data_IF_149365344220
#
_entry.id   IF_149365344220
#
_cell.length_a   1.000
_cell.length_b   1.000
_cell.length_c   1.000
_cell.angle_alpha   90.00
_cell.angle_beta   90.00
_cell.angle_gamma   90.00
#
_symmetry.space_group_name_H-M   'P 1'
#
loop_
_entity.id
_entity.type
_entity.pdbx_description
1 polymer ?
#
# COMPACT_ATOMS: atom_id res chain seq x y z
N UNK A 1 57.61 -13.88 -20.17
CA UNK A 1 57.92 -14.02 -18.63
C UNK A 1 56.99 -15.52 -18.31
N UNK A 2 58.14 -16.58 -17.95
CA UNK A 2 57.36 -17.66 -17.37
C UNK A 2 57.48 -17.69 -15.97
N UNK A 3 56.25 -17.34 -15.65
CA UNK A 3 56.11 -17.80 -13.79
C UNK A 3 56.74 -19.35 -13.07
N UNK A 4 57.71 -19.10 -12.32
CA UNK A 4 58.20 -20.38 -12.18
C UNK A 4 57.34 -21.36 -11.84
N UNK A 5 57.57 -22.66 -12.27
CA UNK A 5 56.93 -23.91 -12.35
C UNK A 5 55.95 -23.80 -10.91
N UNK A 6 57.10 -23.53 -9.72
CA UNK A 6 56.46 -24.00 -8.39
C UNK A 6 55.01 -22.87 -8.06
N UNK A 7 55.16 -21.32 -9.11
CA UNK A 7 54.17 -20.85 -7.79
C UNK A 7 52.62 -21.01 -8.71
N UNK A 8 52.64 -22.04 -9.95
CA UNK A 8 51.53 -22.47 -10.84
C UNK A 8 51.13 -23.67 -9.57
N UNK A 9 52.27 -24.42 -9.20
CA UNK A 9 51.58 -25.41 -8.30
C UNK A 9 51.19 -24.72 -7.32
N UNK A 10 51.82 -23.88 -6.44
CA UNK A 10 51.57 -23.30 -5.53
C UNK A 10 49.74 -22.43 -5.78
N UNK A 11 49.70 -21.43 -6.38
CA UNK A 11 48.06 -21.89 -6.51
C UNK A 11 47.51 -22.32 -7.50
N UNK A 12 47.37 -23.39 -7.51
CA UNK A 12 46.69 -24.56 -7.51
C UNK A 12 46.38 -25.25 -6.42
N UNK A 13 47.26 -25.69 -5.69
CA UNK A 13 47.06 -26.09 -4.77
C UNK A 13 46.44 -24.86 -3.19
N UNK A 14 46.39 -23.82 -3.32
CA UNK A 14 45.47 -22.72 -2.71
C UNK A 14 44.77 -22.38 -3.36
N UNK A 15 43.81 -22.77 -4.51
CA UNK A 15 42.62 -22.36 -5.21
C UNK A 15 41.81 -23.87 -4.89
N UNK A 16 42.29 -25.00 -4.78
CA UNK A 16 41.75 -26.38 -4.29
C UNK A 16 41.20 -26.06 -3.00
N UNK A 17 41.91 -25.73 -1.87
CA UNK A 17 41.92 -25.44 -0.68
C UNK A 17 40.98 -24.42 -0.53
N UNK A 18 40.68 -23.74 -1.38
CA UNK A 18 39.39 -22.39 -1.01
C UNK A 18 38.43 -23.09 -1.51
N UNK A 19 38.50 -23.46 -2.83
CA UNK A 19 36.97 -24.38 -3.43
C UNK A 19 36.54 -25.62 -1.98
N UNK A 20 37.67 -26.00 -1.65
CA UNK A 20 36.86 -27.41 -0.86
C UNK A 20 36.60 -26.62 0.87
N UNK A 21 37.24 -25.82 1.10
CA UNK A 21 36.90 -24.90 2.17
C UNK A 21 35.28 -24.12 1.93
N UNK A 22 35.21 -23.50 0.69
CA UNK A 22 33.83 -23.10 0.60
C UNK A 22 32.84 -23.88 0.34
N UNK A 23 33.02 -25.04 -0.16
CA UNK A 23 32.19 -25.81 -0.37
C UNK A 23 31.16 -26.53 1.08
N UNK A 24 32.16 -26.54 1.76
CA UNK A 24 31.90 -26.62 3.50
C UNK A 24 31.43 -25.77 4.06
N UNK A 25 31.88 -24.96 4.01
CA UNK A 25 31.24 -23.28 4.51
C UNK A 25 29.80 -23.63 3.42
N UNK A 26 29.48 -23.32 2.57
CA UNK A 26 27.76 -23.66 1.91
C UNK A 26 27.10 -24.58 2.35
N UNK A 27 28.07 -26.07 2.95
CA UNK A 27 26.71 -26.80 3.21
C UNK A 27 26.81 -26.74 4.87
N UNK A 28 27.81 -26.16 5.81
CA UNK A 28 27.21 -25.74 6.49
C UNK A 28 25.97 -24.69 7.31
N UNK A 29 26.38 -23.61 6.07
CA UNK A 29 25.12 -22.61 5.80
C UNK A 29 24.39 -23.17 5.24
N UNK A 30 23.91 -23.60 4.33
CA UNK A 30 22.37 -24.31 4.09
C UNK A 30 22.07 -25.53 5.17
N UNK A 31 22.49 -26.09 5.72
CA UNK A 31 22.14 -26.74 6.54
C UNK A 31 21.67 -26.01 7.95
N UNK A 32 22.65 -24.89 8.20
CA UNK A 32 22.02 -24.03 9.72
C UNK A 32 20.60 -22.96 9.05
N UNK A 33 20.40 -22.91 7.32
CA UNK A 33 19.44 -22.26 7.10
C UNK A 33 18.01 -23.18 7.34
N UNK A 34 18.30 -24.67 6.38
CA UNK A 34 17.66 -25.35 6.44
C UNK A 34 16.74 -25.62 7.91
N UNK A 35 17.56 -25.71 9.21
CA UNK A 35 17.43 -25.73 10.56
C UNK A 35 15.98 -24.72 10.49
N UNK A 36 16.90 -23.33 10.24
CA UNK A 36 16.39 -21.77 10.55
C UNK A 36 14.76 -22.38 10.19
N UNK A 37 14.48 -22.67 8.97
CA UNK A 37 13.67 -22.54 7.98
C UNK A 37 12.53 -23.51 8.81
N UNK A 38 12.39 -24.64 9.46
CA UNK A 38 11.82 -24.95 9.85
C UNK A 38 10.97 -24.59 11.46
N UNK A 39 11.72 -23.57 11.70
CA UNK A 39 11.05 -22.71 13.24
C UNK A 39 10.35 -21.38 12.28
N UNK A 40 9.78 -21.68 11.13
CA UNK A 40 9.15 -20.73 10.84
C UNK A 40 7.93 -20.82 10.00
N UNK A 41 7.14 -20.14 10.49
CA UNK A 41 5.60 -20.50 9.37
C UNK A 41 5.74 -19.81 8.02
N UNK A 42 5.29 -20.42 7.16
CA UNK A 42 5.17 -19.81 5.72
C UNK A 42 3.96 -19.23 5.54
N UNK A 43 2.96 -18.99 6.04
CA UNK A 43 1.58 -18.19 6.40
C UNK A 43 2.05 -17.31 7.44
N UNK A 44 2.18 -16.69 8.29
CA UNK A 44 2.45 -15.61 9.06
C UNK A 44 3.93 -15.52 9.73
N UNK A 45 4.59 -14.09 9.77
CA UNK A 45 5.46 -13.96 10.00
C UNK A 45 5.75 -14.05 11.65
N UNK A 46 6.21 -14.90 12.09
CA UNK A 46 7.31 -15.00 13.60
C UNK A 46 7.24 -13.92 14.52
N UNK A 47 7.45 -12.96 14.33
CA UNK A 47 7.61 -11.49 14.83
C UNK A 47 6.30 -10.80 14.70
N UNK A 48 5.41 -10.07 14.97
CA UNK A 48 4.32 -9.22 14.80
C UNK A 48 4.22 -7.74 15.70
N UNK A 49 3.34 -7.13 15.26
CA UNK A 49 3.05 -5.88 15.61
C UNK A 49 4.66 -5.04 16.03
N UNK A 50 4.47 -4.51 17.69
CA UNK A 50 5.45 -3.84 18.24
C UNK A 50 6.82 -4.59 18.39
N UNK A 51 6.63 -6.27 17.94
CA UNK A 51 8.05 -6.67 18.33
C UNK A 51 8.72 -6.83 17.10
N UNK A 52 7.92 -6.72 15.45
CA UNK A 52 8.38 -6.90 14.29
C UNK A 52 9.07 -5.37 13.59
N UNK A 53 9.88 -5.43 12.92
CA UNK A 53 11.09 -4.61 12.58
C UNK A 53 9.94 -3.72 11.57
N UNK A 54 8.67 -3.96 11.41
CA UNK A 54 7.58 -3.41 10.54
C UNK A 54 6.73 -2.29 11.26
N UNK A 55 6.87 -2.93 12.94
CA UNK A 55 6.08 -1.94 13.70
C UNK A 55 4.47 -2.38 13.63
N UNK A 56 3.40 -1.51 14.47
CA UNK A 56 2.09 -2.04 14.30
C UNK A 56 1.89 -0.60 13.73
N UNK A 57 1.99 0.38 12.99
CA UNK A 57 1.28 1.63 12.76
C UNK A 57 1.87 1.79 11.44
N UNK A 58 0.40 1.42 10.61
CA UNK A 58 0.18 1.57 9.24
C UNK A 58 0.84 2.63 8.21
N UNK A 59 1.83 2.27 7.40
CA UNK A 59 1.96 3.51 6.32
C UNK A 59 0.46 3.48 5.16
N UNK A 60 0.50 4.59 4.98
CA UNK A 60 -0.86 4.92 3.52
C UNK A 60 -0.07 4.89 2.45
N UNK A 61 -0.22 4.35 1.52
CA UNK A 61 -0.01 4.28 0.15
C UNK A 61 -1.23 5.23 -1.23
N UNK A 62 -0.90 6.12 -2.50
CA UNK A 62 -1.41 6.23 -2.88
C UNK A 62 -1.52 5.68 -4.19
N UNK A 63 -2.91 5.50 -5.01
CA UNK A 63 -2.33 4.80 -6.33
C UNK A 63 -2.86 5.95 -7.32
N UNK A 64 -2.93 6.54 -8.50
CA UNK A 64 -2.05 5.64 -9.40
C UNK A 64 -0.19 5.73 -8.98
N UNK A 65 0.31 5.43 -8.96
CA UNK A 65 2.19 5.60 -8.82
C UNK A 65 2.75 5.97 -10.02
N UNK A 66 3.67 6.64 -9.79
CA UNK A 66 4.94 7.47 -10.86
C UNK A 66 5.35 6.38 -11.79
N UNK A 67 5.79 6.56 -12.97
CA UNK A 67 7.03 5.71 -13.97
C UNK A 67 7.73 5.31 -12.98
N UNK A 68 8.17 3.90 -13.73
CA UNK A 68 9.68 3.81 -12.61
C UNK A 68 10.62 4.49 -12.80
N UNK A 69 10.60 5.51 -14.13
CA UNK A 69 11.59 6.56 -14.47
C UNK A 69 11.76 7.60 -13.68
N UNK A 70 10.74 7.79 -12.27
CA UNK A 70 10.98 8.77 -11.48
C UNK A 70 9.79 7.86 -10.29
N UNK A 71 10.54 7.30 -9.81
CA UNK A 71 9.98 5.93 -8.34
C UNK A 71 10.17 7.09 -7.32
N UNK A 72 11.07 7.84 -7.63
CA UNK A 72 10.67 8.64 -5.88
C UNK A 72 10.13 9.88 -6.13
N UNK A 73 9.34 10.34 -6.91
CA UNK A 73 8.37 11.52 -7.62
C UNK A 73 7.35 10.83 -6.84
N UNK A 74 6.07 12.00 -6.37
CA UNK A 74 5.22 11.90 -5.58
C UNK A 74 4.51 12.28 -6.94
N UNK A 75 4.63 12.81 -7.80
CA UNK A 75 3.60 14.03 -9.18
C UNK A 75 2.65 12.67 -9.52
N UNK A 76 1.59 13.49 -9.75
CA UNK A 76 0.49 12.95 -10.96
C UNK A 76 0.46 13.93 -11.33
N UNK A 77 0.98 14.23 -12.49
CA UNK A 77 1.17 15.01 -13.73
C UNK A 77 0.39 14.52 -14.56
N UNK A 78 -0.42 15.08 -15.87
CA UNK A 78 -0.98 15.03 -16.89
C UNK A 78 -1.50 16.17 -17.67
N UNK A 79 -1.47 15.85 -18.59
CA UNK A 79 -2.42 17.04 -19.31
C UNK A 79 -3.86 16.28 -19.87
N UNK A 80 -5.04 17.09 -19.73
CA UNK A 80 -6.29 16.57 -20.13
C UNK A 80 -5.87 16.15 -21.92
N UNK A 81 -5.76 17.08 -22.44
CA UNK A 81 -5.63 17.04 -23.56
C UNK A 81 -5.11 16.05 -24.39
N UNK A 82 -4.05 15.62 -23.94
CA UNK A 82 -2.99 14.65 -24.38
C UNK A 82 -3.42 13.16 -23.85
N UNK A 83 -3.90 12.05 -24.65
CA UNK A 83 -4.35 11.07 -24.70
C UNK A 83 -3.37 9.89 -24.63
N UNK A 84 -2.33 10.33 -24.58
CA UNK A 84 -1.44 9.18 -24.50
C UNK A 84 -0.76 9.54 -23.52
N UNK A 85 -0.65 10.38 -22.95
CA UNK A 85 -0.42 10.77 -21.23
C UNK A 85 -1.13 10.51 -20.18
N UNK A 86 -2.35 10.48 -20.61
CA UNK A 86 -3.54 10.01 -19.54
C UNK A 86 -3.77 8.46 -19.47
N UNK A 87 -3.33 7.76 -20.84
CA UNK A 87 -3.47 6.50 -21.30
C UNK A 87 -2.53 5.64 -19.79
N UNK A 88 -1.37 6.38 -19.74
CA UNK A 88 -0.58 5.34 -18.95
C UNK A 88 -1.20 5.34 -17.28
N UNK A 89 -2.12 6.78 -16.24
CA UNK A 89 -2.14 6.90 -15.31
C UNK A 89 -3.71 5.54 -15.24
N UNK A 90 -4.59 5.85 -16.35
CA UNK A 90 -5.59 4.79 -16.43
C UNK A 90 -5.14 3.61 -16.44
N UNK A 91 -4.27 2.82 -17.25
CA UNK A 91 -3.67 1.35 -17.23
C UNK A 91 -3.27 1.39 -15.85
N UNK A 92 -2.22 1.81 -14.64
CA UNK A 92 -1.86 1.97 -13.51
C UNK A 92 -3.52 1.66 -13.07
N UNK A 93 -4.48 2.40 -12.77
CA UNK A 93 -5.46 1.92 -12.12
C UNK A 93 -6.41 1.05 -12.70
N UNK A 94 -6.27 0.47 -13.82
CA UNK A 94 -7.12 -0.32 -14.21
C UNK A 94 -6.43 -1.59 -13.74
N UNK A 95 -5.12 -2.36 -13.79
CA UNK A 95 -4.40 -2.82 -13.34
C UNK A 95 -4.84 -2.88 -11.82
N UNK A 96 -4.39 -1.68 -11.27
CA UNK A 96 -4.87 -1.78 -9.70
C UNK A 96 -6.23 -2.68 -9.08
N UNK A 97 -7.08 -1.92 -9.87
CA UNK A 97 -8.47 -2.31 -9.79
C UNK A 97 -9.45 -3.34 -10.03
N UNK A 98 -8.33 -4.37 -11.44
CA UNK A 98 -8.77 -5.34 -11.33
C UNK A 98 -8.64 -6.77 -10.76
N UNK A 99 -7.39 -6.70 -8.82
CA UNK A 99 -8.04 -7.83 -8.10
C UNK A 99 -9.26 -7.55 -7.38
N UNK A 100 -9.31 -6.75 -7.85
CA UNK A 100 -10.87 -6.17 -6.93
C UNK A 100 -12.64 -6.68 -7.64
N UNK A 101 -12.20 -7.48 -8.82
CA UNK A 101 -12.99 -7.92 -9.88
C UNK A 101 -12.89 -9.89 -9.70
N UNK A 102 -14.01 -10.02 -9.12
CA UNK A 102 -14.47 -11.54 -8.51
C UNK A 102 -13.81 -12.53 -9.79
N UNK A 103 -14.21 -12.21 -11.07
CA UNK A 103 -13.38 -13.27 -12.09
C UNK A 103 -11.85 -13.08 -11.97
N UNK A 104 -11.37 -11.98 -11.76
CA UNK A 104 -10.19 -12.00 -11.97
C UNK A 104 -9.32 -11.45 -10.68
N UNK A 105 -10.10 -12.09 -9.37
CA UNK A 105 -8.98 -11.89 -8.29
C UNK A 105 -8.49 -13.58 -7.70
N UNK A 106 -7.40 -13.75 -7.70
CA UNK A 106 -6.60 -15.37 -7.28
C UNK A 106 -7.26 -15.82 -5.98
N UNK A 107 -7.54 -15.05 -5.41
CA UNK A 107 -7.74 -15.01 -3.88
C UNK A 107 -9.40 -15.46 -3.59
N UNK A 108 -10.15 -14.91 -4.82
CA UNK A 108 -12.11 -15.11 -4.59
C UNK A 108 -12.20 -15.78 -3.54
N UNK A 109 -11.65 -17.07 -3.56
CA UNK A 109 -11.93 -17.84 -2.17
C UNK A 109 -12.08 -17.32 -0.86
N UNK A 110 -11.12 -16.20 -0.20
CA UNK A 110 -10.94 -15.67 0.87
C UNK A 110 -11.48 -14.60 0.93
N UNK A 111 -12.41 -14.38 -0.28
CA UNK A 111 -13.49 -12.88 -0.01
C UNK A 111 -14.57 -13.65 0.41
N UNK A 112 -15.35 -12.54 1.34
CA UNK A 112 -16.81 -12.89 1.62
C UNK A 112 -17.81 -11.54 1.21
N UNK A 113 -18.90 -11.34 1.46
CA UNK A 113 -19.95 -10.42 1.39
C UNK A 113 -20.03 -10.00 2.69
N UNK A 114 -19.67 -8.92 3.06
CA UNK A 114 -19.42 -8.36 4.38
C UNK A 114 -21.07 -7.00 4.71
N UNK A 115 -21.45 -7.81 5.46
CA UNK A 115 -22.69 -6.84 6.31
C UNK A 115 -22.05 -5.69 7.01
N UNK A 116 -22.86 -4.54 6.80
CA UNK A 116 -22.59 -3.18 6.98
C UNK A 116 -22.28 -2.94 8.17
N UNK A 117 -20.48 -3.22 8.44
CA UNK A 117 -19.66 -2.93 9.82
C UNK A 117 -19.49 -3.83 10.59
N UNK A 118 -20.03 -5.22 10.16
CA UNK A 118 -19.55 -6.97 10.64
C UNK A 118 -17.95 -6.97 10.03
N UNK A 119 -16.79 -7.52 11.19
CA UNK A 119 -15.32 -8.71 10.57
C UNK A 119 -16.02 -9.62 9.76
N UNK A 120 -15.20 -10.03 8.83
CA UNK A 120 -15.60 -10.90 8.13
C UNK A 120 -14.84 -11.68 8.91
N UNK A 121 -15.35 -13.37 8.68
CA UNK A 121 -15.19 -14.30 9.11
C UNK A 121 -13.27 -14.77 9.23
N UNK A 122 -12.60 -15.67 10.51
CA UNK A 122 -11.40 -15.96 10.36
C UNK A 122 -11.01 -16.28 9.23
N UNK A 123 -9.51 -15.86 8.24
CA UNK A 123 -9.41 -15.76 7.27
C UNK A 123 -9.88 -15.26 5.81
N UNK A 124 -10.94 -14.54 6.39
CA UNK A 124 -11.63 -13.79 5.20
C UNK A 124 -11.18 -12.39 5.21
N UNK A 125 -11.46 -11.51 3.65
CA UNK A 125 -11.52 -10.36 3.75
C UNK A 125 -12.92 -9.92 3.33
N UNK A 126 -13.83 -8.54 3.36
CA UNK A 126 -14.55 -8.28 2.82
C UNK A 126 -14.70 -7.77 1.26
N UNK A 127 -15.20 -8.20 0.61
CA UNK A 127 -15.84 -8.19 -1.05
C UNK A 127 -15.96 -6.27 -1.01
N UNK A 128 -15.04 -5.71 -2.02
CA UNK A 128 -15.22 -4.00 -2.17
C UNK A 128 -15.77 -4.17 -3.60
N UNK A 129 -17.00 -4.51 -3.93
CA UNK A 129 -17.69 -4.36 -4.97
C UNK A 129 -17.79 -3.03 -5.78
N UNK A 130 -17.02 -2.89 -6.76
CA UNK A 130 -16.38 -1.78 -8.02
C UNK A 130 -17.83 -1.73 -8.64
N UNK A 131 -18.96 -1.11 -8.00
CA UNK A 131 -20.08 -0.73 -8.63
C UNK A 131 -20.32 0.71 -8.88
N UNK A 132 -21.07 1.22 -9.97
CA UNK A 132 -21.50 2.13 -10.23
C UNK A 132 -22.01 3.14 -9.60
N UNK A 133 -22.92 2.26 -8.65
CA UNK A 133 -23.44 3.41 -7.68
C UNK A 133 -22.85 3.94 -6.68
N UNK A 134 -21.37 3.26 -6.63
CA UNK A 134 -20.41 3.55 -5.09
C UNK A 134 -19.31 4.25 -5.44
N UNK A 135 -18.61 3.65 -6.69
CA UNK A 135 -17.64 4.01 -6.93
C UNK A 135 -17.51 5.20 -8.29
N UNK A 136 -18.18 6.01 -8.92
CA UNK A 136 -18.47 6.58 -9.91
C UNK A 136 -17.80 7.94 -9.03
N UNK A 137 -17.27 8.87 -9.54
CA UNK A 137 -16.79 9.16 -11.38
C UNK A 137 -15.60 7.79 -11.88
N UNK A 138 -14.60 6.95 -10.30
CA UNK A 138 -13.55 6.17 -10.52
C UNK A 138 -13.71 4.81 -10.56
N UNK A 139 -14.26 4.81 -11.70
CA UNK A 139 -14.25 4.03 -12.42
C UNK A 139 -13.55 3.61 -13.75
N UNK A 140 -12.78 2.15 -14.28
CA UNK A 140 -13.02 2.09 -15.53
C UNK A 140 -13.16 3.22 -17.00
N UNK A 141 -14.63 2.45 -16.67
CA UNK A 141 -15.79 3.08 -18.10
C UNK A 141 -15.68 4.53 -17.62
N UNK A 142 -15.36 5.40 -16.45
CA UNK A 142 -15.48 6.85 -16.41
C UNK A 142 -13.91 7.47 -16.85
N UNK A 143 -12.64 6.55 -17.08
CA UNK A 143 -11.68 7.10 -16.83
C UNK A 143 -10.83 6.96 -15.84
N UNK A 144 -11.58 6.45 -14.71
CA UNK A 144 -11.49 7.00 -13.25
C UNK A 144 -10.70 8.63 -13.56
N UNK A 145 -11.85 9.89 -14.19
CA UNK A 145 -11.85 11.16 -14.41
C UNK A 145 -10.96 11.72 -14.97
N UNK A 146 -9.41 10.63 -15.41
CA UNK A 146 -8.65 11.62 -16.10
C UNK A 146 -9.03 12.04 -17.09
N UNK A 147 -9.76 11.83 -17.91
CA UNK A 147 -10.54 12.31 -19.07
C UNK A 147 -11.55 13.15 -19.19
N UNK A 148 -12.30 13.84 -17.98
CA UNK A 148 -13.12 15.03 -17.25
C UNK A 148 -12.53 16.26 -17.74
N UNK A 149 -13.01 17.00 -18.97
CA UNK A 149 -12.62 18.60 -19.25
C UNK A 149 -12.79 19.41 -18.04
N UNK A 150 -13.74 19.13 -17.24
CA UNK A 150 -14.51 20.09 -15.74
C UNK A 150 -13.47 19.27 -14.78
N UNK A 151 -13.09 18.16 -14.57
CA UNK A 151 -12.99 17.38 -13.54
C UNK A 151 -11.48 16.80 -13.16
N UNK A 152 -10.99 16.04 -12.44
CA UNK A 152 -9.75 15.62 -12.09
C UNK A 152 -9.73 14.69 -12.28
N UNK A 153 -8.67 13.56 -11.62
CA UNK A 153 -8.29 11.93 -11.85
C UNK A 153 -9.16 11.30 -10.22
N UNK A 154 -9.30 10.54 -10.49
CA UNK A 154 -9.67 9.37 -8.80
C UNK A 154 -8.32 8.96 -8.50
N UNK A 155 -7.91 9.22 -7.00
CA UNK A 155 -6.77 8.56 -6.71
C UNK A 155 -7.37 8.15 -5.29
N UNK A 156 -6.75 6.30 -5.21
CA UNK A 156 -7.32 5.91 -4.32
C UNK A 156 -5.92 5.50 -3.33
N UNK A 157 -6.35 5.65 -2.01
CA UNK A 157 -5.55 5.60 -1.06
C UNK A 157 -5.76 4.30 -0.25
N UNK A 158 -4.58 3.54 0.12
CA UNK A 158 -4.61 2.03 0.50
C UNK A 158 -3.71 1.93 1.97
N UNK A 159 -4.25 1.44 3.10
CA UNK A 159 -3.55 1.57 3.93
C UNK A 159 -2.08 0.28 3.92
N UNK A 160 -1.22 0.30 4.45
CA UNK A 160 -0.52 -0.99 4.16
C UNK A 160 -0.91 -2.13 4.98
N UNK A 161 -0.57 -2.97 4.96
CA UNK A 161 -1.44 -4.63 5.39
C UNK A 161 -0.04 -5.03 6.34
N UNK A 162 -0.46 -4.98 8.08
CA UNK A 162 0.20 -5.35 9.03
C UNK A 162 -0.35 -6.61 9.54
N UNK A 163 0.00 -7.39 9.61
CA UNK A 163 -0.18 -8.82 10.07
C UNK A 163 -0.64 -8.75 11.77
N UNK A 164 -2.17 -9.11 11.56
CA UNK A 164 -2.56 -9.10 13.06
C UNK A 164 -2.82 -7.27 13.87
N UNK A 165 -2.95 -6.61 12.67
CA UNK A 165 -3.00 -5.44 13.30
C UNK A 165 -4.55 -4.76 12.69
N UNK A 166 -5.36 -4.35 13.76
CA UNK A 166 -6.74 -4.09 13.73
C UNK A 166 -7.15 -2.50 13.96
N UNK A 167 -7.38 -1.92 13.47
CA UNK A 167 -7.50 -0.43 13.30
C UNK A 167 -8.37 0.21 14.74
N UNK A 168 -8.47 1.10 15.59
CA UNK A 168 -8.95 1.42 17.16
C UNK A 168 -10.01 2.73 16.51
N UNK A 169 -10.81 2.66 16.14
CA UNK A 169 -11.40 3.47 15.76
C UNK A 169 -11.90 4.70 16.97
N UNK A 170 -11.86 6.05 16.69
CA UNK A 170 -12.44 7.40 17.43
C UNK A 170 -14.31 6.91 17.74
N UNK A 171 -14.04 7.47 18.58
CA UNK A 171 -15.87 7.91 18.82
C UNK A 171 -15.75 9.40 19.80
N UNK A 172 -17.03 9.64 20.05
CA UNK A 172 -17.28 10.81 20.92
C UNK A 172 -16.97 11.15 21.76
N UNK A 173 -16.32 10.07 22.70
CA UNK A 173 -15.57 10.09 24.38
C UNK A 173 -14.02 10.34 23.86
N UNK A 174 -13.31 9.92 23.21
CA UNK A 174 -12.26 9.61 22.18
C UNK A 174 -11.47 10.44 20.94
N UNK A 175 -12.15 11.21 20.77
CA UNK A 175 -11.73 12.44 19.69
C UNK A 175 -10.65 13.29 20.80
N UNK A 176 -9.84 13.68 19.59
CA UNK A 176 -8.29 14.16 20.56
C UNK A 176 -8.58 15.52 20.92
N UNK A 177 -8.43 16.45 22.15
CA UNK A 177 -8.70 17.72 22.65
C UNK A 177 -8.52 18.82 21.54
N UNK A 178 -7.55 18.68 21.33
CA UNK A 178 -7.00 19.61 20.03
C UNK A 178 -7.99 19.82 18.95
N UNK A 179 -8.78 21.21 18.21
CA UNK A 179 -9.31 21.11 17.28
C UNK A 179 -8.58 21.04 16.10
N UNK A 180 -7.32 21.61 16.44
CA UNK A 180 -6.39 21.56 14.93
C UNK A 180 -5.73 20.07 14.35
N UNK A 181 -5.87 19.44 15.94
CA UNK A 181 -5.52 17.91 15.27
C UNK A 181 -6.18 17.21 14.25
N UNK A 182 -7.51 17.47 14.35
CA UNK A 182 -8.44 16.80 13.38
C UNK A 182 -9.83 17.73 12.84
N UNK A 183 -10.01 17.54 11.39
CA UNK A 183 -10.85 18.50 10.96
C UNK A 183 -12.60 18.34 11.40
N UNK A 184 -13.02 19.66 11.71
CA UNK A 184 -14.49 19.63 12.04
C UNK A 184 -15.42 18.53 11.31
N UNK A 185 -15.06 18.60 9.69
CA UNK A 185 -15.91 17.77 9.12
C UNK A 185 -15.70 16.61 9.65
N UNK A 186 -14.65 15.81 9.99
CA UNK A 186 -14.59 14.45 10.31
C UNK A 186 -14.67 13.70 11.62
N UNK A 187 -14.77 14.69 12.57
CA UNK A 187 -15.46 15.06 14.49
C UNK A 187 -16.37 14.78 14.05
N UNK A 188 -17.36 15.54 13.38
CA UNK A 188 -19.33 15.46 12.77
C UNK A 188 -19.35 14.02 12.26
N UNK A 189 -18.23 13.73 11.09
CA UNK A 189 -18.59 12.20 10.49
C UNK A 189 -18.49 10.93 11.35
N UNK A 190 -17.70 11.06 12.48
CA UNK A 190 -17.23 9.99 13.91
C UNK A 190 -18.23 10.13 14.72
N UNK A 191 -18.97 11.23 14.69
CA UNK A 191 -20.50 11.13 16.24
C UNK A 191 -21.24 10.83 15.26
N UNK A 192 -21.40 11.10 14.33
CA UNK A 192 -22.68 10.90 13.39
C UNK A 192 -22.43 9.32 12.91
N UNK A 193 -21.49 8.81 12.91
CA UNK A 193 -21.74 7.18 12.57
C UNK A 193 -21.65 5.98 13.73
N UNK A 194 -21.26 7.23 15.05
CA UNK A 194 -21.31 6.37 16.39
C UNK A 194 -22.80 6.62 16.83
N UNK A 195 -23.77 7.78 16.31
CA UNK A 195 -24.88 7.35 16.49
C UNK A 195 -25.86 6.72 15.41
N UNK A 196 -25.28 6.09 14.25
CA UNK A 196 -25.83 5.37 13.62
C UNK A 196 -25.79 3.74 13.97
N UNK A 197 -24.86 3.33 15.24
CA UNK A 197 -24.25 2.12 15.43
C UNK A 197 -23.41 1.66 14.49
N UNK A 198 -22.77 2.21 13.87
CA UNK A 198 -21.78 2.06 12.49
C UNK A 198 -20.23 1.64 13.53
N UNK A 199 -20.23 0.75 14.30
CA UNK A 199 -19.23 0.07 14.98
C UNK A 199 -18.05 -0.87 14.20
N UNK A 200 -17.69 -0.41 13.08
CA UNK A 200 -17.16 -1.78 12.54
C UNK A 200 -16.23 -1.46 11.43
N UNK A 201 -15.62 -2.36 10.62
CA UNK A 201 -15.05 -2.64 9.56
C UNK A 201 -15.34 -2.47 8.15
N UNK A 202 -14.79 -1.55 7.59
CA UNK A 202 -14.94 -0.62 5.94
C UNK A 202 -13.97 -1.32 5.54
N UNK A 203 -14.08 -1.50 4.34
CA UNK A 203 -12.85 -2.05 3.34
C UNK A 203 -11.59 -0.92 3.15
N UNK A 204 -10.74 -1.45 3.36
CA UNK A 204 -9.77 -0.51 3.51
C UNK A 204 -8.92 0.59 2.20
N UNK A 205 -9.91 0.55 1.21
CA UNK A 205 -9.70 0.68 -0.43
C UNK A 205 -10.63 2.19 -0.14
N UNK A 206 -10.18 3.42 -0.34
CA UNK A 206 -10.78 5.18 -0.68
C UNK A 206 -10.46 5.08 -1.85
N UNK A 207 -11.41 5.90 -2.73
CA UNK A 207 -10.62 6.56 -3.58
C UNK A 207 -11.35 8.12 -3.54
N UNK A 208 -10.24 9.33 -3.70
CA UNK A 208 -10.53 10.38 -3.63
C UNK A 208 -10.46 11.27 -4.82
N UNK A 209 -11.30 11.63 -5.41
CA UNK A 209 -12.26 12.17 -6.54
C UNK A 209 -12.12 14.15 -6.72
N UNK A 210 -11.37 14.08 -7.23
CA UNK A 210 -10.88 16.25 -7.58
C UNK A 210 -12.22 16.50 -8.37
N UNK A 211 -13.29 17.10 -8.03
CA UNK A 211 -13.65 17.36 -8.72
C UNK A 211 -13.88 18.72 -9.73
N UNK A 212 -13.06 19.70 -9.50
CA UNK A 212 -12.36 20.59 -10.17
C UNK A 212 -11.00 21.30 -9.94
N UNK A 213 -9.98 20.51 -10.23
CA UNK A 213 -8.73 20.81 -9.49
C UNK A 213 -7.80 22.28 -10.63
N UNK A 214 -7.19 22.95 -9.72
CA UNK A 214 -6.96 24.43 -10.18
C UNK A 214 -5.92 23.54 -11.41
N UNK A 215 -5.94 24.50 -12.90
CA UNK A 215 -5.32 23.86 -13.72
C UNK A 215 -3.90 24.75 -14.13
N UNK A 216 -2.66 24.60 -14.48
CA UNK A 216 -1.46 24.65 -15.20
C UNK A 216 -1.01 24.97 -13.27
N UNK A 217 -1.15 24.97 -12.25
CA UNK A 217 -0.66 24.66 -10.93
C UNK A 217 -0.10 23.53 -10.55
N UNK A 218 0.44 23.47 -9.50
CA UNK A 218 1.26 22.23 -9.00
C UNK A 218 0.40 21.84 -7.82
N UNK A 219 -0.24 21.60 -7.40
CA UNK A 219 -1.78 20.86 -5.82
C UNK A 219 -0.55 20.05 -4.97
N UNK A 220 -0.26 20.22 -4.02
CA UNK A 220 0.35 19.65 -2.87
C UNK A 220 -0.76 18.92 -2.20
N UNK A 221 -0.59 17.95 -1.78
CA UNK A 221 -2.09 17.34 -0.94
C UNK A 221 -1.69 16.29 0.22
N UNK A 222 -1.88 16.24 1.11
CA UNK A 222 -1.76 15.25 2.41
C UNK A 222 -2.62 14.87 2.67
N UNK A 223 -2.56 13.51 2.57
CA UNK A 223 -3.99 12.76 3.23
C UNK A 223 -3.53 11.50 4.64
N UNK A 224 -4.63 12.04 5.95
CA UNK A 224 -3.90 11.20 6.64
C UNK A 224 -5.11 10.27 6.87
N UNK A 225 -4.97 8.68 7.62
CA UNK A 225 -5.75 7.82 7.87
C UNK A 225 -5.73 8.01 9.67
N UNK A 226 -7.13 7.78 9.95
CA UNK A 226 -7.36 7.90 11.50
C UNK A 226 -7.86 7.21 12.17
N UNK A 227 -7.13 6.83 13.02
CA UNK A 227 -7.29 5.46 14.42
C UNK A 227 -6.57 5.98 15.65
N UNK A 228 -6.97 5.76 16.72
CA UNK A 228 -6.24 6.19 17.44
C UNK A 228 -4.72 5.40 18.40
N UNK A 229 -4.94 3.97 17.08
CA UNK A 229 -3.72 3.01 17.07
C UNK A 229 -2.71 3.63 15.72
N UNK A 230 -2.91 4.38 15.18
CA UNK A 230 -2.37 5.33 13.98
C UNK A 230 -1.70 6.84 14.41
N UNK A 231 -0.11 6.30 14.56
CA UNK A 231 0.34 8.11 15.20
C UNK A 231 0.86 9.06 13.54
N UNK A 232 0.93 9.74 13.90
CA UNK A 232 1.05 10.55 12.08
C UNK A 232 2.34 11.00 12.60
N UNK A 233 3.46 10.55 11.61
CA UNK A 233 4.78 10.94 10.96
C UNK A 233 5.37 11.44 9.91
N UNK A 234 5.76 12.83 9.94
CA UNK A 234 5.74 13.50 8.44
C UNK A 234 7.26 12.68 7.94
N UNK A 235 7.93 12.79 8.80
CA UNK A 235 9.37 12.55 8.42
C UNK A 235 9.32 10.92 8.18
N UNK A 236 8.78 10.03 8.52
CA UNK A 236 8.34 8.60 8.43
C UNK A 236 7.36 8.01 7.38
N UNK A 237 6.37 9.01 7.25
CA UNK A 237 5.11 9.23 6.64
C UNK A 237 4.06 8.03 6.78
N UNK A 238 4.27 7.79 8.59
CA UNK A 238 3.13 7.38 9.17
C UNK A 238 1.90 7.96 9.13
N UNK A 239 0.77 6.82 8.96
CA UNK A 239 -0.41 7.21 9.02
C UNK A 239 -1.19 8.41 8.07
N UNK A 240 -0.06 8.58 7.11
CA UNK A 240 -0.09 9.71 6.30
C UNK A 240 0.32 9.61 4.64
N UNK A 241 0.27 9.94 3.87
CA UNK A 241 0.96 9.92 2.47
C UNK A 241 0.69 11.44 1.67
N UNK A 242 1.53 11.92 1.07
CA UNK A 242 1.73 12.88 0.28
C UNK A 242 2.23 12.29 -0.91
N UNK A 243 1.36 13.56 -2.16
CA UNK A 243 1.31 13.34 -3.62
C UNK A 243 1.23 14.74 -3.82
N UNK A 244 1.25 14.84 -5.33
CA UNK A 244 1.14 16.45 -5.55
C UNK A 244 0.41 15.89 -7.21
N UNK A 245 -0.23 17.13 -7.23
CA UNK A 245 -1.18 16.92 -8.92
C UNK A 245 -0.80 18.07 -9.12
N UNK A 246 -0.65 18.13 -11.03
CA UNK A 246 -0.63 18.80 -11.23
C UNK A 246 -1.16 18.67 -12.78
N UNK A 247 -2.34 19.20 -13.30
CA UNK A 247 -3.42 18.70 -14.56
C UNK A 247 -3.17 20.39 -15.68
N UNK A 248 -2.34 20.02 -16.19
CA UNK A 248 -2.34 20.49 -17.53
C UNK A 248 -3.08 20.48 -18.82
#
# INVERSE_FOLDING_TARGET
>A
MRLPSNTVFISAKILLFYLLFYAVLIGFFSAMLAVFYQTLDMKKPKWQLSKSLIGDNPGLGFRPMPPESNVESTLIWYKSSDKGNVHYWKNELTEFVKSYDKENNPHEKNVEECTNYQPPSEGKVCNVKMTKNIWHPCLAESSFGFEDEKGGPCIFLKLNKIYNWNPEYYNSTSLPQDPNAMSEYLRKDIVDAESRGEDGYMSPLIAVHFEAPRRGILINIECKAWARNIIHDRVDRRGSVHFELMVD
#
